data_IF_990865627776
#
_entry.id   IF_990865627776
#
_cell.length_a   1.000
_cell.length_b   1.000
_cell.length_c   1.000
_cell.angle_alpha   90.00
_cell.angle_beta   90.00
_cell.angle_gamma   90.00
#
_symmetry.space_group_name_H-M   'P 1'
#
loop_
_entity.id
_entity.type
_entity.pdbx_description
1 polymer ?
#
# COMPACT_ATOMS: atom_id res chain seq x y z
N UNK A 1 -18.27 -25.36 -32.19
CA UNK A 1 -17.58 -25.79 -31.81
C UNK A 1 -16.67 -24.38 -31.62
N UNK A 2 -16.29 -24.04 -31.01
CA UNK A 2 -15.66 -22.69 -30.66
C UNK A 2 -14.29 -22.79 -30.82
N UNK A 3 -13.40 -22.03 -31.75
CA UNK A 3 -12.40 -22.46 -31.97
C UNK A 3 -11.51 -20.96 -31.30
N UNK A 4 -10.71 -21.81 -30.16
CA UNK A 4 -9.55 -21.14 -28.92
C UNK A 4 -8.86 -20.17 -29.93
N UNK A 5 -9.04 -18.71 -30.43
CA UNK A 5 -7.91 -18.31 -30.79
C UNK A 5 -6.73 -18.40 -29.20
N UNK A 6 -5.70 -18.86 -29.28
CA UNK A 6 -5.27 -19.54 -28.55
C UNK A 6 -4.07 -18.46 -28.03
N UNK A 7 -4.21 -17.58 -27.39
CA UNK A 7 -3.65 -16.27 -27.35
C UNK A 7 -2.70 -16.83 -25.58
N UNK A 8 -1.58 -15.85 -25.93
CA UNK A 8 -1.03 -16.28 -24.09
C UNK A 8 -1.71 -16.42 -22.95
N UNK A 9 -2.60 -15.13 -23.32
CA UNK A 9 -3.36 -14.89 -21.85
C UNK A 9 -4.28 -16.44 -21.71
N UNK A 10 -5.07 -17.38 -22.30
CA UNK A 10 -5.81 -18.59 -22.19
C UNK A 10 -4.89 -19.39 -22.06
N UNK A 11 -3.53 -19.16 -22.32
CA UNK A 11 -2.72 -20.37 -22.19
C UNK A 11 -2.08 -20.24 -20.64
N UNK A 12 -2.34 -19.03 -20.02
CA UNK A 12 -2.04 -18.35 -18.58
C UNK A 12 -3.02 -19.20 -17.92
N UNK A 13 -4.20 -18.29 -18.16
CA UNK A 13 -5.32 -18.88 -17.55
C UNK A 13 -5.46 -20.27 -17.63
N UNK A 14 -5.50 -21.50 -18.39
CA UNK A 14 -5.89 -22.30 -18.31
C UNK A 14 -4.88 -23.04 -17.19
N UNK A 15 -3.75 -22.43 -17.09
CA UNK A 15 -2.66 -22.86 -15.65
C UNK A 15 -3.08 -22.46 -14.70
N UNK A 16 -3.37 -20.95 -14.47
CA UNK A 16 -3.19 -20.53 -13.19
C UNK A 16 -5.09 -19.99 -12.66
N UNK A 17 -6.20 -20.15 -13.29
CA UNK A 17 -6.83 -19.78 -13.32
C UNK A 17 -7.42 -19.25 -12.12
N UNK A 18 -6.72 -17.94 -12.53
CA UNK A 18 -6.71 -16.64 -11.75
C UNK A 18 -7.89 -15.87 -12.26
N UNK A 19 -8.64 -15.81 -13.33
CA UNK A 19 -9.57 -14.93 -13.93
C UNK A 19 -11.20 -14.90 -13.01
N UNK A 20 -11.24 -15.57 -12.78
CA UNK A 20 -12.44 -16.04 -11.71
C UNK A 20 -12.43 -15.54 -10.43
N UNK A 21 -10.83 -15.47 -9.58
CA UNK A 21 -10.44 -15.13 -8.25
C UNK A 21 -10.34 -13.52 -8.82
N UNK A 22 -9.93 -13.15 -9.75
CA UNK A 22 -9.46 -11.68 -9.41
C UNK A 22 -10.61 -10.58 -10.06
N UNK A 23 -11.74 -11.18 -11.02
CA UNK A 23 -12.88 -10.94 -11.28
C UNK A 23 -14.06 -10.45 -10.00
N UNK A 24 -13.91 -11.81 -9.44
CA UNK A 24 -14.35 -11.51 -8.24
C UNK A 24 -14.35 -10.45 -7.30
N UNK A 25 -13.02 -10.04 -7.24
CA UNK A 25 -12.65 -9.15 -6.44
C UNK A 25 -12.71 -7.26 -6.54
N UNK A 26 -12.46 -7.80 -8.48
CA UNK A 26 -12.30 -7.14 -8.95
C UNK A 26 -14.43 -5.82 -9.40
N UNK A 27 -14.77 -6.74 -9.33
CA UNK A 27 -16.15 -6.71 -9.21
C UNK A 27 -17.12 -6.60 -8.10
N UNK A 28 -16.62 -6.38 -7.22
CA UNK A 28 -17.30 -7.12 -5.43
C UNK A 28 -17.88 -5.35 -5.61
N UNK A 29 -19.28 -5.37 -5.60
CA UNK A 29 -20.15 -4.22 -5.32
C UNK A 29 -19.85 -3.46 -3.72
N UNK A 30 -20.14 -1.96 -4.14
CA UNK A 30 -19.66 -1.24 -2.66
C UNK A 30 -21.59 -1.22 -2.91
N UNK A 31 -22.01 -1.23 -1.46
CA UNK A 31 -23.49 -0.62 -1.05
C UNK A 31 -23.25 0.35 -1.13
N UNK A 32 -24.80 0.92 -2.18
CA UNK A 32 -24.77 2.19 -2.33
C UNK A 32 -25.11 3.29 -0.77
N UNK A 33 -25.84 2.54 -0.13
CA UNK A 33 -26.55 3.18 1.44
C UNK A 33 -24.44 3.46 1.59
N UNK A 34 -23.67 2.85 2.38
CA UNK A 34 -22.09 2.90 2.07
C UNK A 34 -21.40 3.81 1.59
N UNK A 35 -21.75 3.81 0.00
CA UNK A 35 -21.04 4.60 -0.38
C UNK A 35 -21.55 6.38 -0.37
N UNK A 36 -22.91 6.41 0.16
CA UNK A 36 -23.73 7.64 0.07
C UNK A 36 -23.32 8.43 1.85
N UNK A 37 -23.32 7.22 2.98
CA UNK A 37 -22.72 7.45 4.11
C UNK A 37 -21.53 8.43 4.20
N UNK A 38 -20.16 7.16 3.48
CA UNK A 38 -18.72 7.43 4.11
C UNK A 38 -18.00 8.55 3.05
N UNK A 39 -18.62 8.71 1.80
CA UNK A 39 -17.99 9.82 0.81
C UNK A 39 -17.14 9.38 0.89
N UNK A 40 -15.48 10.77 0.83
CA UNK A 40 -14.61 10.60 1.08
C UNK A 40 -13.96 10.23 2.36
N UNK A 41 -14.07 9.70 2.76
CA UNK A 41 -14.08 8.99 4.27
C UNK A 41 -13.19 7.81 3.63
N UNK A 42 -13.89 7.38 2.86
CA UNK A 42 -13.17 5.68 2.38
C UNK A 42 -11.73 5.77 1.99
N UNK A 43 -11.56 7.00 1.42
CA UNK A 43 -9.97 6.79 0.79
C UNK A 43 -8.78 6.67 1.56
N UNK A 44 -9.05 7.18 2.64
CA UNK A 44 -8.20 7.39 3.28
C UNK A 44 -7.17 5.69 3.98
N UNK A 45 -7.94 4.50 3.59
CA UNK A 45 -7.52 2.98 3.68
C UNK A 45 -6.22 3.21 2.21
N UNK A 46 -7.01 3.46 1.27
CA UNK A 46 -6.21 2.75 0.01
C UNK A 46 -5.28 4.45 -0.12
N UNK A 47 -5.37 5.32 0.06
CA UNK A 47 -4.09 6.52 0.43
C UNK A 47 -3.00 6.05 1.09
N UNK A 48 -3.68 5.28 2.63
CA UNK A 48 -2.19 4.57 3.30
C UNK A 48 -2.06 3.38 2.34
N UNK A 49 -2.81 2.62 1.70
CA UNK A 49 -1.78 1.65 1.11
C UNK A 49 -0.48 1.86 -0.26
N UNK A 50 -1.08 3.01 -1.05
CA UNK A 50 -0.72 3.66 -2.27
C UNK A 50 0.64 4.50 -1.68
N UNK A 51 0.51 4.77 -0.23
CA UNK A 51 1.69 5.66 0.29
C UNK A 51 2.98 4.57 0.70
N UNK A 52 2.52 3.38 1.36
CA UNK A 52 2.82 2.03 1.64
C UNK A 52 3.59 1.39 0.25
N UNK A 53 3.00 1.39 -0.74
CA UNK A 53 3.90 0.63 -2.25
C UNK A 53 4.92 1.75 -2.23
N UNK A 54 4.51 3.37 -2.38
CA UNK A 54 5.82 4.36 -2.67
C UNK A 54 7.07 4.12 -1.39
N UNK A 55 6.50 3.79 -0.26
CA UNK A 55 7.56 3.39 0.56
C UNK A 55 8.49 2.43 0.43
N UNK A 56 7.76 1.15 0.24
CA UNK A 56 9.03 -0.22 -0.30
C UNK A 56 9.54 0.59 -1.46
N UNK A 57 8.45 0.81 -2.44
CA UNK A 57 9.35 0.90 -3.89
C UNK A 57 10.79 1.87 -3.53
N UNK A 58 10.72 3.27 -2.99
CA UNK A 58 11.59 4.23 -2.56
C UNK A 58 12.52 3.74 -1.92
N UNK A 59 12.60 2.81 -0.59
CA UNK A 59 13.26 2.15 0.31
C UNK A 59 14.03 1.25 -0.53
N UNK A 60 13.69 0.40 -1.13
CA UNK A 60 14.50 -0.92 -1.88
C UNK A 60 15.63 0.12 -3.21
N UNK A 61 15.03 1.35 -4.10
CA UNK A 61 16.24 1.83 -4.25
C UNK A 61 16.95 2.76 -3.22
N UNK A 62 16.68 3.27 -2.25
CA UNK A 62 17.86 3.65 -1.20
C UNK A 62 18.46 2.53 -0.41
N UNK A 63 18.50 1.63 -0.34
CA UNK A 63 18.79 0.08 0.12
C UNK A 63 19.88 -0.28 -0.73
N UNK A 64 19.64 0.48 -1.90
CA UNK A 64 20.98 0.05 -2.87
C UNK A 64 22.15 0.88 -2.87
N UNK A 65 22.12 1.72 -2.15
CA UNK A 65 22.95 3.11 -2.17
C UNK A 65 23.82 3.20 -0.61
N UNK A 66 22.55 2.60 0.31
CA UNK A 66 23.07 2.77 2.15
C UNK A 66 23.97 2.05 2.27
N UNK A 67 24.78 2.19 2.72
CA UNK A 67 25.97 1.53 3.85
C UNK A 67 25.41 1.31 5.12
N UNK A 68 24.50 0.39 5.76
CA UNK A 68 24.48 0.13 7.36
C UNK A 68 25.62 0.08 7.95
N UNK A 69 26.28 0.64 8.63
CA UNK A 69 27.78 1.02 9.19
C UNK A 69 28.20 1.87 9.70
N UNK A 70 28.41 1.94 11.13
CA UNK A 70 28.71 3.35 11.35
C UNK A 70 29.60 4.37 11.25
N UNK A 71 30.72 4.35 10.45
CA UNK A 71 31.93 4.47 9.64
C UNK A 71 31.29 5.52 8.34
N UNK A 72 30.59 4.86 7.56
CA UNK A 72 29.84 5.32 6.70
C UNK A 72 28.61 5.64 6.33
N UNK A 73 27.64 5.39 7.28
CA UNK A 73 25.70 5.69 7.38
C UNK A 73 25.81 7.09 7.12
N UNK A 74 26.74 8.12 7.16
CA UNK A 74 26.65 9.55 6.77
C UNK A 74 27.14 9.64 5.66
N UNK A 75 28.31 9.38 5.33
CA UNK A 75 28.93 9.28 4.17
C UNK A 75 28.11 8.74 2.67
N UNK A 76 27.59 7.57 2.81
CA UNK A 76 26.49 7.20 1.65
C UNK A 76 25.81 8.04 1.97
N UNK A 77 24.87 8.71 2.52
CA UNK A 77 23.77 9.99 1.92
C UNK A 77 24.04 10.53 1.83
N UNK A 78 25.41 11.47 1.67
CA UNK A 78 26.10 12.68 1.02
C UNK A 78 26.00 12.00 -0.08
N UNK A 79 26.73 10.90 -0.19
CA UNK A 79 26.51 10.45 -2.11
C UNK A 79 25.05 10.09 -2.29
N UNK A 80 24.13 9.49 -1.90
CA UNK A 80 23.00 9.56 -2.27
C UNK A 80 22.02 11.21 -2.51
N UNK A 81 22.68 12.07 -1.53
CA UNK A 81 21.86 13.39 -2.13
C UNK A 81 22.79 14.07 -3.50
N UNK A 82 24.20 14.00 -3.11
CA UNK A 82 24.80 14.95 -4.48
C UNK A 82 25.24 14.29 -5.76
N UNK A 83 25.57 13.09 -5.29
CA UNK A 83 26.27 12.28 -6.37
C UNK A 83 25.50 11.17 -7.58
N UNK A 84 24.55 10.89 -6.60
CA UNK A 84 23.29 9.99 -7.16
C UNK A 84 22.19 10.28 -8.02
N UNK A 85 21.86 10.62 -9.20
CA UNK A 85 20.88 11.35 -9.83
C UNK A 85 19.64 10.98 -9.66
N UNK A 86 19.34 12.21 -9.18
CA UNK A 86 17.85 12.15 -8.55
C UNK A 86 17.59 11.08 -6.81
N UNK A 87 18.88 11.33 -6.23
CA UNK A 87 19.24 10.54 -5.16
C UNK A 87 18.21 11.03 -3.82
N UNK A 88 18.57 12.40 -3.53
CA UNK A 88 17.56 13.72 -3.00
C UNK A 88 16.54 13.54 -2.95
N UNK A 89 15.70 13.44 -4.38
CA UNK A 89 14.02 13.28 -4.49
C UNK A 89 13.65 11.79 -4.13
N UNK A 90 14.18 10.83 -4.44
CA UNK A 90 13.92 10.06 -3.64
C UNK A 90 13.89 9.58 -2.28
N UNK A 91 14.90 10.15 -1.28
CA UNK A 91 15.38 10.19 -0.18
C UNK A 91 14.01 11.13 -0.14
N UNK A 92 13.74 11.98 0.13
CA UNK A 92 12.77 13.26 0.33
C UNK A 92 11.06 12.37 0.03
N UNK A 93 11.07 11.58 -1.30
CA UNK A 93 9.68 11.48 -1.66
C UNK A 93 9.71 10.10 -0.08
N UNK A 94 10.55 9.12 0.10
CA UNK A 94 10.87 8.28 1.46
C UNK A 94 10.55 8.75 2.32
N UNK A 95 10.81 9.78 3.38
CA UNK A 95 10.83 10.72 4.49
C UNK A 95 9.07 11.41 4.46
N UNK A 96 8.33 11.95 3.06
CA UNK A 96 7.49 12.57 2.93
C UNK A 96 6.54 11.34 3.09
N UNK A 97 6.41 10.25 2.35
CA UNK A 97 5.60 9.23 2.57
C UNK A 97 5.37 8.78 3.60
N UNK A 98 6.85 8.19 4.45
CA UNK A 98 6.38 7.70 5.72
C UNK A 98 5.47 9.01 6.81
N UNK A 99 5.87 9.80 6.85
CA UNK A 99 4.81 10.55 7.60
C UNK A 99 3.24 11.00 7.03
N UNK A 100 3.45 10.82 5.62
CA UNK A 100 1.96 10.74 5.22
C UNK A 100 1.37 8.94 5.71
N UNK A 101 1.91 8.45 5.98
CA UNK A 101 1.30 6.73 6.36
C UNK A 101 1.02 6.88 7.41
N UNK A 102 1.47 7.53 8.04
CA UNK A 102 0.95 7.73 9.94
C UNK A 102 -0.14 8.97 10.28
N UNK A 103 -0.62 9.64 9.21
CA UNK A 103 -1.43 10.67 9.04
C UNK A 103 -2.54 10.11 8.55
N UNK A 104 -2.05 9.69 7.02
CA UNK A 104 -3.01 8.62 6.57
C UNK A 104 -4.21 7.28 7.41
N UNK A 105 -2.85 6.73 7.76
CA UNK A 105 -3.74 5.50 8.76
C UNK A 105 -4.13 6.14 9.98
N UNK A 106 -3.38 7.09 10.39
CA UNK A 106 -5.02 7.49 12.13
C UNK A 106 -5.81 7.79 11.86
N UNK A 107 -6.09 8.54 10.47
CA UNK A 107 -7.38 9.56 9.81
C UNK A 107 -8.20 8.27 9.65
N UNK A 108 -7.67 7.11 8.98
CA UNK A 108 -8.41 5.91 8.47
C UNK A 108 -8.87 4.83 10.60
N UNK A 109 -7.81 4.93 10.98
CA UNK A 109 -8.23 4.25 12.34
C UNK A 109 -9.26 4.81 12.95
N UNK A 110 -9.00 6.26 12.78
CA UNK A 110 -10.81 7.50 13.19
C UNK A 110 -11.67 6.76 12.64
N UNK A 111 -12.04 6.90 11.45
CA UNK A 111 -13.13 6.38 11.01
C UNK A 111 -13.79 5.05 10.95
N UNK A 112 -12.75 4.02 11.27
CA UNK A 112 -13.39 3.12 11.39
C UNK A 112 -13.94 3.00 12.58
N UNK A 113 -13.49 3.85 13.96
CA UNK A 113 -14.18 3.59 15.12
C UNK A 113 -15.40 4.19 15.00
N UNK A 114 -15.18 5.79 14.68
CA UNK A 114 -16.41 7.03 14.66
C UNK A 114 -17.22 6.02 14.21
N UNK A 115 -17.29 5.42 12.94
CA UNK A 115 -18.67 4.51 11.92
C UNK A 115 -19.09 3.47 12.83
N UNK A 116 -18.01 2.98 13.60
CA UNK A 116 -18.42 1.54 14.37
C UNK A 116 -18.18 0.55 13.18
N UNK A 117 -17.36 0.84 12.36
CA UNK A 117 -17.19 -0.25 10.98
C UNK A 117 -16.09 -1.65 11.56
N UNK A 118 -16.02 -1.54 12.93
CA UNK A 118 -15.24 -2.42 13.42
C UNK A 118 -15.88 -3.62 14.00
N UNK A 119 -17.60 -3.32 14.01
CA UNK A 119 -18.04 -4.18 14.91
C UNK A 119 -18.78 -5.50 13.73
N UNK A 120 -19.10 -6.66 14.85
CA UNK A 120 -19.41 -7.61 13.99
C UNK A 120 -19.90 -7.30 12.24
N UNK A 121 -19.70 -8.16 11.55
CA UNK A 121 -18.70 -9.41 11.90
C UNK A 121 -17.34 -9.00 11.33
N UNK A 122 -17.03 -7.83 11.58
CA UNK A 122 -15.46 -7.21 11.31
C UNK A 122 -14.36 -6.74 12.22
N UNK A 123 -14.75 -7.61 13.29
CA UNK A 123 -13.67 -7.62 14.22
C UNK A 123 -12.01 -8.50 14.14
N UNK A 124 -11.86 -9.35 12.98
CA UNK A 124 -10.79 -9.84 12.83
C UNK A 124 -10.33 -8.53 11.76
N UNK A 125 -11.26 -8.10 11.41
CA UNK A 125 -9.96 -6.86 10.48
C UNK A 125 -9.73 -5.73 10.78
N UNK A 126 -10.53 -5.25 12.26
CA UNK A 126 -10.11 -4.41 13.31
C UNK A 126 -8.69 -4.73 13.95
N UNK A 127 -8.47 -5.73 14.32
CA UNK A 127 -7.51 -6.47 14.65
C UNK A 127 -5.82 -6.62 14.19
N UNK A 128 -6.06 -6.84 12.67
CA UNK A 128 -5.88 -6.88 11.66
C UNK A 128 -4.73 -5.55 11.35
N UNK A 129 -5.62 -4.41 11.60
CA UNK A 129 -5.42 -2.95 11.42
C UNK A 129 -4.91 -2.69 12.57
N UNK A 130 -5.07 -3.45 13.94
CA UNK A 130 -4.37 -2.52 14.82
C UNK A 130 -3.51 -3.08 15.16
N UNK A 131 -2.74 -4.26 14.70
CA UNK A 131 -1.67 -5.18 14.39
C UNK A 131 -0.82 -4.35 13.00
N UNK A 132 -1.59 -4.00 12.28
CA UNK A 132 -0.80 -3.14 11.38
C UNK A 132 -0.42 -2.02 11.82
N UNK A 133 -1.22 -0.78 12.63
CA UNK A 133 -1.01 0.27 12.59
C UNK A 133 1.19 -0.05 14.31
N UNK A 134 0.57 -1.17 14.83
CA UNK A 134 2.02 -0.86 15.73
C UNK A 134 3.12 -1.95 15.04
N UNK A 135 2.75 -2.10 13.59
CA UNK A 135 3.86 -2.72 13.38
C UNK A 135 4.46 -1.35 12.03
N UNK A 136 3.69 -0.74 11.63
CA UNK A 136 4.07 0.91 11.25
C UNK A 136 4.82 1.55 11.94
N UNK A 137 4.62 1.97 13.41
CA UNK A 137 5.04 2.71 14.32
C UNK A 137 6.48 2.10 15.37
N UNK A 138 6.63 0.43 14.98
CA UNK A 138 7.74 -0.46 15.05
C UNK A 138 8.83 0.09 14.32
#
# INVERSE_FOLDING_TARGET
>A
MNYIKKNVLDWFEQRMQLRDSVMLVAKHPIPAEVAKQQGWWYVFGSVTMTLFVLQVVTGICLAMVYEPTAAKAYTSLQTLNYETPFGWLIRAIHYWSASGIIVMMVMHMTRVFLMGAFKYPREVTWLFGVGLLALTLA
#
